data_IF_090977781393
#
_entry.id   IF_090977781393
#
_cell.length_a   1.000
_cell.length_b   1.000
_cell.length_c   1.000
_cell.angle_alpha   90.00
_cell.angle_beta   90.00
_cell.angle_gamma   90.00
#
_symmetry.space_group_name_H-M   'P 1'
#
loop_
_entity.id
_entity.type
_entity.pdbx_description
1 polymer ?
#
# COMPACT_ATOMS: atom_id res chain seq x y z
N UNK A 1 7.75 -15.10 -5.76
CA UNK A 1 7.01 -13.10 -4.86
C UNK A 1 7.14 -13.22 -3.77
N UNK A 2 7.72 -12.29 -3.50
CA UNK A 2 7.53 -12.03 -1.99
C UNK A 2 6.53 -11.72 -1.00
N UNK A 3 6.19 -12.37 0.37
CA UNK A 3 4.66 -11.53 0.88
C UNK A 3 5.29 -10.73 1.61
N UNK A 4 4.37 -9.92 2.03
CA UNK A 4 4.47 -8.65 2.54
C UNK A 4 4.46 -8.15 3.70
N UNK A 5 3.70 -9.60 4.57
CA UNK A 5 3.70 -9.96 5.92
C UNK A 5 4.84 -10.29 6.78
N UNK A 6 5.35 -11.46 5.77
CA UNK A 6 6.56 -11.39 6.63
C UNK A 6 7.53 -10.78 6.27
N UNK A 7 7.91 -9.82 4.98
CA UNK A 7 9.19 -8.68 4.89
C UNK A 7 8.78 -8.04 6.32
N UNK A 8 7.64 -7.86 6.73
CA UNK A 8 7.22 -6.67 7.97
C UNK A 8 7.62 -7.03 9.25
N UNK A 9 7.16 -8.28 9.31
CA UNK A 9 7.54 -9.37 10.71
C UNK A 9 9.41 -8.94 10.98
N UNK A 10 9.56 -9.58 10.15
CA UNK A 10 11.45 -9.44 9.89
C UNK A 10 12.23 -8.16 9.81
N UNK A 11 11.40 -6.89 9.72
CA UNK A 11 12.39 -5.12 9.20
C UNK A 11 11.50 -4.69 10.65
N UNK A 12 10.26 -5.01 11.07
CA UNK A 12 9.83 -4.27 12.06
C UNK A 12 9.09 -3.29 11.02
N UNK A 13 8.42 -3.61 10.25
CA UNK A 13 7.67 -2.46 9.33
C UNK A 13 6.23 -2.17 10.10
N UNK A 14 5.88 -1.14 10.20
CA UNK A 14 4.60 -0.98 11.12
C UNK A 14 3.64 -0.66 9.53
N UNK A 15 4.07 0.14 8.97
CA UNK A 15 2.89 0.47 7.68
C UNK A 15 3.54 0.50 6.62
N UNK A 16 2.90 0.42 5.67
CA UNK A 16 3.70 0.55 4.10
C UNK A 16 2.42 2.03 3.39
N UNK A 17 3.33 2.21 2.88
CA UNK A 17 2.64 3.48 1.54
C UNK A 17 2.45 2.93 0.15
N UNK A 18 1.63 2.58 0.11
CA UNK A 18 0.79 1.84 -1.18
C UNK A 18 0.84 3.53 -2.07
N UNK A 19 1.49 3.24 -2.69
CA UNK A 19 1.24 4.67 -3.92
C UNK A 19 1.07 4.54 -5.54
N UNK A 20 0.22 5.30 -6.30
CA UNK A 20 0.60 5.72 -7.43
C UNK A 20 0.96 6.91 -8.04
N UNK A 21 1.09 7.34 -9.19
CA UNK A 21 1.34 8.28 -9.90
C UNK A 21 0.38 8.64 -10.62
N UNK A 22 -0.53 9.76 -10.16
CA UNK A 22 -1.83 9.69 -11.78
C UNK A 22 -1.16 10.84 -12.86
N UNK A 23 -2.20 11.23 -13.61
CA UNK A 23 -1.68 11.37 -14.94
C UNK A 23 -0.82 12.36 -14.96
N UNK A 24 -1.20 13.78 -13.71
CA UNK A 24 -0.59 14.92 -13.51
C UNK A 24 0.65 14.87 -12.91
N UNK A 25 0.94 13.83 -12.36
CA UNK A 25 2.71 13.64 -12.02
C UNK A 25 2.32 13.98 -10.22
N UNK A 26 0.79 14.22 -9.89
CA UNK A 26 0.49 14.09 -8.52
C UNK A 26 1.00 12.31 -7.95
N UNK A 27 2.09 12.47 -6.62
CA UNK A 27 1.74 11.28 -5.76
C UNK A 27 0.44 11.16 -5.02
N UNK A 28 -0.22 10.11 -5.16
CA UNK A 28 -1.18 9.58 -4.87
C UNK A 28 -1.06 8.25 -3.66
N UNK A 29 -1.53 8.05 -1.93
CA UNK A 29 -0.77 7.48 -1.24
C UNK A 29 -2.08 6.87 -0.56
N UNK A 30 -1.76 5.96 0.30
CA UNK A 30 -2.77 5.32 1.15
C UNK A 30 -1.72 4.50 2.54
N UNK A 31 -1.68 5.47 3.68
CA UNK A 31 -0.94 4.70 4.64
C UNK A 31 -1.60 3.28 5.04
N UNK A 32 -1.25 2.03 5.03
CA UNK A 32 -1.80 0.84 5.51
C UNK A 32 -1.10 0.22 6.72
N UNK A 33 -1.62 -0.04 7.97
CA UNK A 33 -0.85 -1.17 8.87
C UNK A 33 -0.40 -2.31 8.39
N UNK A 34 0.69 -2.62 8.86
CA UNK A 34 1.22 -3.95 8.35
C UNK A 34 0.46 -5.27 8.64
N UNK A 35 -0.48 -5.10 9.76
CA UNK A 35 -1.93 -5.82 10.01
C UNK A 35 -3.01 -6.33 8.64
N UNK A 36 -2.73 -5.49 7.98
CA UNK A 36 -3.62 -5.20 6.54
C UNK A 36 -3.13 -5.69 5.36
N UNK A 37 -1.86 -5.84 5.43
CA UNK A 37 -0.97 -5.73 4.03
C UNK A 37 -1.19 -6.85 3.13
N UNK A 38 -1.44 -8.14 3.68
CA UNK A 38 -2.13 -9.27 2.99
C UNK A 38 -2.96 -9.23 2.08
N UNK A 39 -4.08 -8.52 2.67
CA UNK A 39 -5.01 -8.10 1.90
C UNK A 39 -5.12 -7.10 1.18
N UNK A 40 -4.46 -5.89 1.14
CA UNK A 40 -3.76 -4.81 0.39
C UNK A 40 -2.88 -5.43 -0.88
N UNK A 41 -1.82 -6.58 -0.58
CA UNK A 41 -0.80 -7.32 -1.97
C UNK A 41 -1.72 -8.07 -2.93
N UNK A 42 -3.13 -8.53 -2.52
CA UNK A 42 -3.95 -9.40 -2.99
C UNK A 42 -4.87 -8.87 -4.10
N UNK A 43 -5.61 -8.32 -3.51
CA UNK A 43 -6.67 -6.98 -4.00
C UNK A 43 -6.56 -5.74 -4.33
N UNK A 44 -5.55 -5.31 -4.09
CA UNK A 44 -4.95 -3.67 -3.94
C UNK A 44 -5.73 -2.51 -2.45
N UNK A 45 -5.00 -1.74 -2.79
CA UNK A 45 -5.73 -0.97 -2.05
C UNK A 45 -6.87 0.26 -2.95
N UNK A 46 -7.72 0.29 -2.31
CA UNK A 46 -9.19 0.88 -3.34
C UNK A 46 -8.43 2.86 -2.77
N UNK A 47 -8.72 3.25 -3.62
CA UNK A 47 -8.75 5.02 -4.19
C UNK A 47 -9.67 5.14 -4.62
N UNK A 48 -10.41 6.46 -4.46
CA UNK A 48 -11.38 6.84 -5.09
C UNK A 48 -10.89 7.88 -6.31
N UNK A 49 -11.04 7.44 -7.70
CA UNK A 49 -10.02 7.60 -8.68
C UNK A 49 -10.29 9.38 -9.07
N UNK A 50 -11.94 9.76 -8.99
CA UNK A 50 -12.01 11.03 -9.13
C UNK A 50 -11.75 12.04 -8.26
N UNK A 51 -10.97 11.82 -6.89
CA UNK A 51 -10.46 12.70 -5.70
C UNK A 51 -9.30 12.76 -6.31
N UNK A 52 -9.27 14.28 -6.73
CA UNK A 52 -8.32 15.02 -7.12
C UNK A 52 -7.51 16.12 -6.06
#
# INVERSE_FOLDING_TARGET
>A
MSDLREFAAARGVKYFMISYTDLFGGQRAKLVPAQAIADMQKDGAGFAGFAT
#
